data_IF_550448256247
#
_entry.id   IF_550448256247
#
_cell.length_a   1.000
_cell.length_b   1.000
_cell.length_c   1.000
_cell.angle_alpha   90.00
_cell.angle_beta   90.00
_cell.angle_gamma   90.00
#
_symmetry.space_group_name_H-M   'P 1'
#
loop_
_entity.id
_entity.type
_entity.pdbx_description
1 polymer ?
#
# COMPACT_ATOMS: atom_id res chain seq x y z
N UNK A 1 24.37 4.07 12.54
CA UNK A 1 23.58 3.17 12.86
C UNK A 1 22.51 3.78 12.47
N UNK A 2 22.51 3.24 10.70
CA UNK A 2 21.24 3.90 10.01
C UNK A 2 20.45 2.86 9.01
N UNK A 3 21.55 1.87 8.64
CA UNK A 3 21.44 1.39 7.53
C UNK A 3 20.71 -0.22 7.79
N UNK A 4 20.58 -0.49 8.92
CA UNK A 4 19.57 -1.57 9.27
C UNK A 4 17.89 -1.67 9.29
N UNK A 5 17.69 -0.23 9.67
CA UNK A 5 16.27 0.02 8.90
C UNK A 5 16.19 0.22 7.39
N UNK A 6 16.91 0.73 6.57
CA UNK A 6 17.07 0.49 4.64
C UNK A 6 16.91 -1.27 4.61
N UNK A 7 17.84 -2.00 5.20
CA UNK A 7 17.49 -3.21 4.73
C UNK A 7 16.34 -4.32 5.18
N UNK A 8 15.89 -3.90 5.99
CA UNK A 8 14.61 -4.62 6.84
C UNK A 8 13.34 -3.96 6.16
N UNK A 9 13.60 -2.76 5.65
CA UNK A 9 12.43 -1.96 4.56
C UNK A 9 12.32 -2.75 3.30
N UNK A 10 13.94 -3.04 2.90
CA UNK A 10 14.01 -3.80 1.14
C UNK A 10 13.49 -5.24 1.65
N UNK A 11 13.71 -5.78 2.71
CA UNK A 11 13.03 -7.17 2.66
C UNK A 11 12.08 -7.43 3.07
N UNK A 12 11.05 -6.60 3.73
CA UNK A 12 9.47 -6.21 4.11
C UNK A 12 8.93 -6.04 2.51
N UNK A 13 9.73 -4.66 1.50
CA UNK A 13 9.04 -4.32 0.48
C UNK A 13 8.87 -5.91 -0.53
N UNK A 14 10.44 -6.69 -0.91
CA UNK A 14 9.83 -7.83 -1.37
C UNK A 14 9.20 -8.80 -1.11
N UNK A 15 8.80 -9.31 0.09
CA UNK A 15 7.88 -10.16 0.69
C UNK A 15 6.35 -9.76 0.65
N UNK A 16 6.30 -8.77 0.49
CA UNK A 16 4.39 -7.75 0.14
C UNK A 16 4.36 -7.41 -1.68
N UNK A 17 5.48 -7.56 -2.20
CA UNK A 17 5.40 -7.55 -3.47
C UNK A 17 5.43 -8.79 -4.20
N UNK A 18 6.45 -9.82 -3.98
CA UNK A 18 5.97 -11.57 -4.36
C UNK A 18 4.40 -11.84 -3.44
N UNK A 19 3.73 -11.47 -2.38
CA UNK A 19 2.65 -12.02 -2.36
C UNK A 19 1.42 -11.07 -3.24
N UNK A 20 1.67 -10.09 -4.26
CA UNK A 20 1.17 -9.42 -5.08
C UNK A 20 0.63 -8.36 -4.58
N UNK A 21 0.87 -7.36 -3.14
CA UNK A 21 0.20 -6.33 -2.97
C UNK A 21 1.42 -5.15 -3.58
N UNK A 22 0.48 -4.38 -3.41
CA UNK A 22 0.75 -2.99 -4.34
C UNK A 22 1.51 -2.24 -2.97
N UNK A 23 2.83 -2.06 -2.78
CA UNK A 23 3.40 -0.78 -1.88
C UNK A 23 3.64 0.50 -2.67
N UNK A 24 3.07 0.94 -1.38
CA UNK A 24 3.30 2.83 -1.46
C UNK A 24 4.04 3.35 -0.31
N UNK A 25 4.73 4.05 -0.76
CA UNK A 25 5.26 4.94 -0.12
C UNK A 25 5.61 6.21 0.43
N UNK A 26 5.38 6.88 1.34
CA UNK A 26 5.42 8.41 1.96
C UNK A 26 6.40 8.70 2.49
N UNK A 27 6.79 9.81 2.22
CA UNK A 27 7.63 10.60 3.62
C UNK A 27 6.74 11.26 4.48
N UNK A 28 7.33 11.59 6.17
CA UNK A 28 6.72 11.82 6.56
C UNK A 28 6.28 13.19 6.63
N UNK A 29 7.43 14.40 6.10
CA UNK A 29 7.09 15.67 5.50
C UNK A 29 5.94 15.77 4.62
N UNK A 30 5.68 14.69 3.47
CA UNK A 30 4.82 15.04 2.49
C UNK A 30 3.28 14.50 3.51
N UNK A 31 3.25 13.52 4.41
CA UNK A 31 2.39 13.58 4.43
C UNK A 31 1.54 14.40 5.75
N UNK A 32 2.64 15.29 6.49
CA UNK A 32 2.20 16.58 6.89
C UNK A 32 2.11 17.73 6.59
N UNK A 33 2.99 17.67 5.32
CA UNK A 33 2.32 19.00 4.27
C UNK A 33 1.15 18.52 3.35
N UNK A 34 0.36 17.79 3.32
CA UNK A 34 -0.22 17.15 2.18
C UNK A 34 -0.28 16.23 1.86
N UNK A 35 -1.88 15.64 3.35
CA UNK A 35 -2.22 14.75 3.90
C UNK A 35 -3.84 14.37 2.81
N UNK A 36 -3.99 15.59 2.06
CA UNK A 36 -5.36 15.31 1.70
C UNK A 36 -4.85 15.10 -0.47
N UNK A 37 -3.55 15.33 -0.66
CA UNK A 37 -2.45 14.86 -2.06
C UNK A 37 -1.98 13.27 -1.39
N UNK A 38 -1.62 12.50 -0.52
CA UNK A 38 -1.27 11.31 0.06
C UNK A 38 -3.11 10.21 -0.08
N UNK A 39 -3.77 10.45 0.50
CA UNK A 39 -4.91 10.27 0.49
C UNK A 39 -5.60 9.96 -0.80
N UNK A 40 -5.56 10.89 -1.38
CA UNK A 40 -6.14 10.73 -2.95
C UNK A 40 -5.12 10.09 -3.51
N UNK A 41 -3.79 10.06 -3.44
CA UNK A 41 -2.93 8.96 -4.27
C UNK A 41 -3.28 7.45 -4.23
N UNK A 42 -3.85 7.55 -2.97
CA UNK A 42 -3.66 5.72 -1.91
C UNK A 42 -5.45 5.56 -2.72
N UNK A 43 -6.24 5.97 -3.33
CA UNK A 43 -7.25 5.93 -3.29
C UNK A 43 -7.79 5.94 -5.00
N UNK A 44 -6.56 6.16 -5.53
CA UNK A 44 -6.23 6.42 -6.73
C UNK A 44 -5.91 4.81 -7.23
N UNK A 45 -4.51 4.73 -6.50
CA UNK A 45 -3.78 3.39 -6.19
C UNK A 45 -4.58 2.22 -6.45
N UNK A 46 -5.55 2.44 -4.94
CA UNK A 46 -6.15 0.99 -4.44
C UNK A 46 -7.44 0.95 -5.05
N UNK A 47 -8.06 1.98 -5.95
CA UNK A 47 -8.89 1.80 -7.11
C UNK A 47 -8.69 1.44 -8.25
N UNK A 48 -7.78 1.56 -9.11
CA UNK A 48 -6.46 0.77 -9.78
C UNK A 48 -6.66 -0.48 -9.73
N UNK A 49 -6.03 -1.11 -8.11
CA UNK A 49 -6.73 -2.14 -8.13
C UNK A 49 -7.54 -2.84 -7.65
N UNK A 50 -8.35 -2.57 -7.46
CA UNK A 50 -9.91 -2.34 -7.11
C UNK A 50 -10.63 -3.04 -8.55
N UNK A 51 -9.91 -2.69 -9.79
CA UNK A 51 -10.54 -3.09 -10.95
C UNK A 51 -10.38 -4.53 -11.43
N UNK A 52 -9.28 -5.30 -10.62
CA UNK A 52 -9.01 -6.91 -10.97
C UNK A 52 -9.65 -7.43 -9.65
N UNK A 53 -10.33 -7.02 -9.11
CA UNK A 53 -11.22 -7.81 -7.66
C UNK A 53 -12.09 -9.29 -8.50
N UNK A 54 -11.05 -10.25 -8.37
CA UNK A 54 -12.09 -11.17 -8.49
C UNK A 54 -13.72 -11.07 -8.04
N UNK A 55 -14.65 -11.96 -8.46
CA UNK A 55 -15.89 -11.75 -8.31
C UNK A 55 -15.54 -12.82 -6.52
N UNK A 56 -14.95 -13.46 -6.25
CA UNK A 56 -14.76 -14.23 -4.76
C UNK A 56 -14.75 -13.77 -3.59
N UNK A 57 -14.73 -12.15 -3.69
CA UNK A 57 -14.65 -11.75 -2.26
C UNK A 57 -15.86 -10.64 -1.76
N UNK A 58 -17.38 -11.26 -1.67
CA UNK A 58 -18.14 -10.93 -1.51
C UNK A 58 -19.19 -11.22 -0.78
N UNK A 59 -18.84 -12.76 -0.43
CA UNK A 59 -19.81 -13.44 0.29
C UNK A 59 -19.34 -13.47 1.61
N UNK A 60 -18.72 -13.10 2.56
CA UNK A 60 -18.09 -13.40 3.95
C UNK A 60 -18.19 -12.14 4.63
N UNK A 61 -19.64 -11.44 4.40
CA UNK A 61 -20.71 -9.89 5.42
C UNK A 61 -21.96 -10.31 5.85
N UNK A 62 -22.02 -11.25 4.96
CA UNK A 62 -24.01 -10.96 5.19
C UNK A 62 -24.06 -12.99 5.12
N UNK A 63 -23.72 -13.09 6.94
CA UNK A 63 -24.39 -14.33 7.68
C UNK A 63 -24.32 -14.00 9.26
#
# INVERSE_FOLDING_TARGET
MGDQAVRVDVARTAKLEALGWTILRFWNDDVIRDIDNVCQHIVIVAGLVGAEVPELATEEFAS
#
